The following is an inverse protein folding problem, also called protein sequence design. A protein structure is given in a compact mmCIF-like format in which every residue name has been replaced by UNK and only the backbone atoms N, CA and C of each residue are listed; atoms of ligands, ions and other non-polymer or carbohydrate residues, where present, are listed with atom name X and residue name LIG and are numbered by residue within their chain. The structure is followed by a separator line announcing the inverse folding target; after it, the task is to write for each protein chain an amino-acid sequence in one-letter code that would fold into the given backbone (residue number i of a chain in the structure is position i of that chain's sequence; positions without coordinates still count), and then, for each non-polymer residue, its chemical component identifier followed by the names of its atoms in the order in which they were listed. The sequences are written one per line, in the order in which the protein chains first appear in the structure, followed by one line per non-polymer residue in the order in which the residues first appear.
data_IF_499986987730
#
_entry.id   IF_499986987730
#
_cell.length_a   1.000
_cell.length_b   1.000
_cell.length_c   1.000
_cell.angle_alpha   90.00
_cell.angle_beta   90.00
_cell.angle_gamma   90.00
#
_symmetry.space_group_name_H-M   'P 1'
#
loop_
_entity.id
_entity.type
_entity.pdbx_description
1 polymer ?
#
# COMPACT_ATOMS: atom_id res chain seq x y z
N UNK A 1 -45.39 27.29 -10.33
CA UNK A 1 -45.35 26.18 -10.05
C UNK A 1 -45.11 25.06 -10.77
N UNK A 2 -45.02 25.17 -12.09
CA UNK A 2 -44.65 23.96 -13.24
C UNK A 2 -43.45 23.30 -13.16
N UNK A 3 -42.37 24.12 -13.32
CA UNK A 3 -40.88 23.86 -14.12
C UNK A 3 -40.21 22.61 -12.54
N UNK A 4 -40.81 22.68 -11.44
CA UNK A 4 -40.36 21.62 -10.72
C UNK A 4 -41.10 20.39 -10.46
N UNK A 5 -42.30 20.47 -11.36
CA UNK A 5 -43.08 19.29 -11.01
C UNK A 5 -41.50 17.61 -11.81
N UNK A 6 -41.04 17.53 -12.32
CA UNK A 6 -40.17 16.94 -12.63
C UNK A 6 -39.58 16.12 -11.49
N UNK A 7 -39.02 16.99 -10.75
CA UNK A 7 -38.36 16.46 -9.50
C UNK A 7 -39.24 16.34 -8.24
N UNK A 8 -39.77 16.73 -8.11
CA UNK A 8 -41.88 16.17 -7.34
C UNK A 8 -42.14 14.49 -7.65
N UNK A 9 -42.27 14.50 -8.86
CA UNK A 9 -42.38 13.29 -9.29
C UNK A 9 -40.93 12.25 -8.69
N UNK A 10 -39.73 12.52 -8.99
CA UNK A 10 -38.72 11.74 -9.00
C UNK A 10 -38.42 11.60 -7.16
N UNK A 11 -38.83 12.61 -6.35
CA UNK A 11 -38.82 12.61 -5.23
C UNK A 11 -40.19 11.40 -4.64
N UNK A 12 -40.93 11.17 -5.41
CA UNK A 12 -42.30 10.33 -4.95
C UNK A 12 -41.74 9.50 -5.24
N UNK A 13 -41.54 9.21 -6.47
CA UNK A 13 -41.05 7.96 -7.27
C UNK A 13 -39.54 7.35 -6.07
N UNK A 14 -38.73 8.10 -5.83
CA UNK A 14 -37.95 7.28 -4.85
C UNK A 14 -38.38 7.12 -3.83
N UNK A 15 -39.33 7.66 -2.86
CA UNK A 15 -40.04 7.19 -1.86
C UNK A 15 -40.65 6.14 -1.46
N UNK A 16 -41.68 5.78 -2.88
CA UNK A 16 -42.18 4.75 -4.08
C UNK A 16 -40.96 3.53 -3.85
N UNK A 17 -40.03 3.53 -4.26
CA UNK A 17 -38.96 2.54 -4.86
C UNK A 17 -38.71 2.24 -3.15
N UNK A 18 -38.08 3.03 -2.46
CA UNK A 18 -37.90 2.79 -1.04
C UNK A 18 -38.54 1.76 -0.36
N UNK A 19 -39.98 2.39 -0.09
CA UNK A 19 -40.64 1.32 0.42
C UNK A 19 -41.24 -0.01 -0.23
N UNK A 20 -41.37 0.11 -1.55
CA UNK A 20 -41.30 -1.27 -2.58
C UNK A 20 -40.05 -2.33 -2.04
N UNK A 21 -39.01 -1.94 -1.66
CA UNK A 21 -37.73 -2.48 -1.60
C UNK A 21 -37.75 -2.74 -0.15
N UNK A 22 -37.50 -2.12 0.90
CA UNK A 22 -37.26 -1.98 2.11
C UNK A 22 -38.29 -2.52 3.24
N UNK A 23 -39.74 -1.06 2.57
CA UNK A 23 -40.59 -1.61 3.21
C UNK A 23 -41.66 -2.89 3.07
N UNK A 24 -41.86 -3.67 2.08
CA UNK A 24 -42.70 -4.71 1.71
C UNK A 24 -41.85 -6.05 1.16
N UNK A 25 -40.76 -5.47 0.35
CA UNK A 25 -40.31 -6.58 -0.45
C UNK A 25 -39.53 -7.67 0.65
N UNK A 26 -38.56 -6.76 1.16
CA UNK A 26 -37.50 -7.73 2.59
C UNK A 26 -38.43 -8.28 3.52
N UNK A 27 -39.46 -7.56 4.16
CA UNK A 27 -39.95 -8.25 5.08
C UNK A 27 -41.00 -9.46 4.48
N UNK A 28 -41.83 -9.14 3.98
CA UNK A 28 -42.36 -10.51 2.92
C UNK A 28 -41.89 -11.31 2.57
N UNK A 29 -40.21 -11.11 2.04
CA UNK A 29 -39.85 -12.75 1.58
C UNK A 29 -39.09 -13.31 3.42
N UNK A 30 -38.79 -12.67 4.28
CA UNK A 30 -37.99 -12.86 5.17
C UNK A 30 -39.46 -14.06 6.24
N UNK A 31 -40.67 -13.28 6.19
CA UNK A 31 -41.67 -14.02 7.34
C UNK A 31 -42.49 -14.58 6.46
N UNK A 32 -42.79 -14.64 5.05
CA UNK A 32 -43.36 -15.48 4.44
C UNK A 32 -42.88 -16.35 3.31
N UNK A 33 -41.47 -16.43 3.16
CA UNK A 33 -40.33 -16.89 2.20
C UNK A 33 -40.49 -18.37 2.32
N UNK A 34 -40.00 -19.18 1.54
CA UNK A 34 -39.25 -20.57 2.08
C UNK A 34 -38.35 -20.67 3.05
N UNK A 35 -38.95 -21.48 4.36
CA UNK A 35 -38.28 -21.73 5.11
C UNK A 35 -36.96 -22.28 4.97
N UNK A 36 -35.76 -22.12 5.05
CA UNK A 36 -34.41 -22.64 5.11
C UNK A 36 -34.14 -23.41 5.87
N UNK A 37 -34.73 -23.91 7.11
CA UNK A 37 -34.90 -24.75 8.11
C UNK A 37 -33.18 -24.25 9.30
N UNK A 38 -33.03 -23.10 9.01
CA UNK A 38 -32.16 -22.65 9.63
C UNK A 38 -32.79 -22.47 11.49
N UNK A 39 -31.68 -23.06 12.35
CA UNK A 39 -32.18 -22.37 14.01
C UNK A 39 -31.49 -21.11 14.36
N UNK A 40 -32.55 -20.16 14.10
CA UNK A 40 -32.44 -18.76 14.61
C UNK A 40 -32.35 -18.53 15.88
N UNK A 41 -31.07 -17.83 16.54
CA UNK A 41 -30.76 -17.70 17.70
C UNK A 41 -31.07 -15.83 18.11
N UNK A 42 -32.03 -15.96 19.40
CA UNK A 42 -31.88 -14.82 19.37
C UNK A 42 -30.92 -13.68 19.99
N UNK A 43 -30.77 -12.47 19.06
CA UNK A 43 -30.03 -11.10 19.51
C UNK A 43 -29.74 -11.30 20.91
N UNK A 44 -28.00 -10.69 21.39
CA UNK A 44 -27.26 -10.55 22.35
C UNK A 44 -28.60 -9.17 23.14
N UNK A 45 -28.60 -9.19 24.66
CA UNK A 45 -29.39 -8.49 25.28
C UNK A 45 -28.66 -6.70 25.22
N UNK A 46 -27.75 -6.26 25.03
CA UNK A 46 -26.93 -5.20 24.61
C UNK A 46 -27.62 -4.75 22.92
N UNK A 47 -27.63 -5.32 22.07
CA UNK A 47 -27.95 -5.53 20.47
C UNK A 47 -30.03 -4.96 20.86
N UNK A 48 -30.83 -5.80 21.55
CA UNK A 48 -31.99 -5.37 21.79
C UNK A 48 -32.53 -4.13 22.56
N UNK A 49 -31.43 -3.63 23.55
CA UNK A 49 -31.43 -2.34 24.27
C UNK A 49 -30.95 -1.29 22.97
N UNK A 50 -30.31 -1.91 22.48
CA UNK A 50 -30.03 -0.43 21.15
C UNK A 50 -30.76 -0.42 20.12
N UNK A 51 -31.65 -1.56 19.65
CA UNK A 51 -32.55 -1.59 18.76
C UNK A 51 -33.88 -0.80 20.11
N UNK A 52 -34.06 -1.03 21.10
CA UNK A 52 -34.74 -0.34 21.55
C UNK A 52 -35.20 1.47 22.10
N UNK A 53 -34.06 1.47 22.04
CA UNK A 53 -33.75 3.31 22.27
C UNK A 53 -33.69 3.81 20.81
N UNK A 54 -33.24 3.28 19.84
CA UNK A 54 -33.66 3.50 18.35
C UNK A 54 -34.80 3.71 17.86
N UNK A 55 -35.73 2.46 18.69
CA UNK A 55 -37.09 2.44 18.02
C UNK A 55 -37.83 3.38 18.40
N UNK A 56 -37.24 4.11 20.35
CA UNK A 56 -38.12 5.05 21.36
C UNK A 56 -37.76 6.49 20.89
N UNK A 57 -36.68 6.16 19.73
CA UNK A 57 -36.25 7.87 19.53
C UNK A 57 -37.22 7.90 18.37
N UNK A 58 -37.12 7.05 17.38
CA UNK A 58 -38.28 7.13 15.90
C UNK A 58 -39.40 7.15 16.27
N UNK A 59 -39.96 6.84 17.30
CA UNK A 59 -41.39 7.20 17.78
C UNK A 59 -41.70 8.51 18.75
N UNK A 60 -40.32 8.70 19.29
CA UNK A 60 -40.45 10.13 20.02
C UNK A 60 -40.32 11.38 19.02
N UNK A 61 -39.33 11.35 18.13
CA UNK A 61 -39.35 12.31 17.20
C UNK A 61 -40.68 12.56 16.07
N UNK A 62 -41.20 10.99 15.83
CA UNK A 62 -42.23 11.14 14.57
C UNK A 62 -43.86 11.72 15.33
N UNK A 63 -43.67 11.16 16.54
CA UNK A 63 -44.77 11.71 17.40
C UNK A 63 -44.95 13.25 17.81
N UNK A 64 -43.83 13.62 18.42
CA UNK A 64 -43.32 15.00 18.49
C UNK A 64 -42.45 15.69 17.82
N UNK A 65 -42.96 16.32 16.59
CA UNK A 65 -41.79 16.75 15.48
C UNK A 65 -40.82 18.17 16.36
N UNK A 66 -41.91 18.84 17.23
CA UNK A 66 -41.31 20.15 17.57
C UNK A 66 -40.16 19.93 18.35
N UNK A 67 -39.69 18.69 18.73
CA UNK A 67 -38.33 18.45 19.16
C UNK A 67 -37.27 18.79 18.26
N UNK A 68 -37.47 18.25 17.09
CA UNK A 68 -36.16 18.78 16.28
C UNK A 68 -36.16 20.07 15.42
N UNK A 69 -37.82 20.74 15.68
CA UNK A 69 -37.64 21.88 14.70
C UNK A 69 -37.20 22.99 15.79
N UNK A 70 -37.10 22.87 16.80
CA UNK A 70 -36.65 24.08 17.80
C UNK A 70 -35.06 24.01 17.94
N UNK A 71 -34.29 22.80 17.56
CA UNK A 71 -33.02 23.06 16.95
C UNK A 71 -31.86 23.43 15.81
N UNK A 72 -33.35 23.59 14.86
CA UNK A 72 -32.94 23.89 13.28
C UNK A 72 -32.31 25.44 13.75
N UNK A 73 -31.35 25.76 12.94
CA UNK A 73 -30.73 26.94 12.76
C UNK A 73 -31.82 28.15 11.96
N UNK A 74 -32.57 27.66 11.08
CA UNK A 74 -33.92 28.61 11.01
C UNK A 74 -35.31 28.74 11.35
N UNK A 75 -35.52 28.81 12.58
CA UNK A 75 -36.70 28.35 13.11
C UNK A 75 -38.23 29.29 12.60
N UNK A 76 -37.85 30.05 12.14
CA UNK A 76 -39.31 30.76 11.58
C UNK A 76 -39.54 30.52 10.12
N UNK A 77 -38.23 29.87 9.42
CA UNK A 77 -38.75 28.96 8.32
C UNK A 77 -40.18 27.55 8.49
N UNK A 78 -40.00 26.96 9.49
CA UNK A 78 -40.24 25.91 9.90
C UNK A 78 -41.49 26.00 10.69
N UNK A 79 -41.62 27.62 11.91
CA UNK A 79 -42.91 27.24 12.26
C UNK A 79 -44.47 27.31 12.30
N UNK A 80 -44.63 27.45 10.37
CA UNK A 80 -46.10 27.22 10.13
C UNK A 80 -46.09 25.90 9.65
N UNK A 81 -44.86 25.16 9.38
CA UNK A 81 -45.27 23.93 8.98
C UNK A 81 -46.05 23.11 9.27
N UNK A 82 -46.62 22.26 9.43
CA UNK A 82 -47.86 21.39 9.72
C UNK A 82 -47.93 19.62 8.84
N UNK A 83 -46.63 19.05 9.62
CA UNK A 83 -46.51 17.54 9.04
C UNK A 83 -47.45 16.61 8.59
N UNK A 84 -48.22 17.07 10.04
CA UNK A 84 -49.44 15.91 9.94
C UNK A 84 -50.65 17.08 9.06
N UNK A 85 -51.05 17.20 8.66
CA UNK A 85 -51.88 18.18 7.84
C UNK A 85 -52.66 17.27 6.96
N UNK A 86 -54.39 16.66 6.86
CA UNK A 86 -54.99 15.79 6.13
C UNK A 86 -54.49 15.79 4.88
N UNK A 87 -54.43 16.83 3.88
CA UNK A 87 -53.53 16.74 3.16
C UNK A 87 -52.54 15.80 2.62
N UNK A 88 -51.36 15.92 3.55
CA UNK A 88 -50.25 14.81 3.18
C UNK A 88 -50.46 13.61 3.96
N UNK A 89 -51.12 13.23 4.77
CA UNK A 89 -51.75 12.21 5.75
C UNK A 89 -52.12 11.27 4.31
N UNK A 90 -53.19 11.98 3.80
CA UNK A 90 -54.24 11.46 2.85
C UNK A 90 -53.39 10.66 1.94
N UNK A 91 -52.48 11.58 1.09
CA UNK A 91 -51.63 11.64 0.13
C UNK A 91 -50.67 10.70 0.37
N UNK A 92 -49.71 10.33 1.26
CA UNK A 92 -49.13 9.44 1.51
C UNK A 92 -49.50 8.41 1.56
N UNK A 93 -50.73 8.06 2.20
CA UNK A 93 -51.77 6.62 2.54
C UNK A 93 -51.99 5.93 1.31
N UNK A 94 -52.22 7.32 0.44
CA UNK A 94 -52.42 6.56 -0.91
C UNK A 94 -51.48 6.24 -1.97
N UNK A 95 -50.50 6.95 -1.50
CA UNK A 95 -49.60 6.68 -2.29
C UNK A 95 -48.29 4.92 -1.99
N UNK A 96 -48.83 5.04 -0.37
CA UNK A 96 -48.49 3.57 0.31
C UNK A 96 -49.22 2.04 -0.18
N UNK A 97 -50.58 2.73 -0.57
CA UNK A 97 -52.22 1.55 -0.82
C UNK A 97 -51.72 1.59 -1.93
N UNK A 98 -51.13 2.33 -3.05
CA UNK A 98 -51.03 2.09 -4.58
C UNK A 98 -49.99 1.41 -4.45
N UNK A 99 -48.74 2.05 -3.73
CA UNK A 99 -47.22 0.76 -4.02
C UNK A 99 -47.62 -0.25 -3.47
N UNK A 100 -48.60 -0.64 -2.25
CA UNK A 100 -48.83 -2.23 -1.65
C UNK A 100 -49.75 -3.32 -3.14
N UNK A 101 -50.65 -2.38 -3.05
CA UNK A 101 -51.28 -2.52 -4.53
C UNK A 101 -50.49 -3.22 -5.33
N UNK A 102 -49.38 -2.77 -6.22
CA UNK A 102 -48.52 -2.56 -7.31
C UNK A 102 -47.26 -3.94 -6.62
N UNK A 103 -46.93 -3.75 -5.43
CA UNK A 103 -46.62 -5.02 -5.12
C UNK A 103 -47.14 -6.27 -5.09
N UNK A 104 -48.33 -6.18 -4.90
CA UNK A 104 -49.19 -7.84 -5.04
C UNK A 104 -49.75 -8.34 -6.31
N UNK A 105 -49.54 -7.21 -6.87
CA UNK A 105 -49.38 -7.42 -8.51
C UNK A 105 -48.43 -7.80 -8.79
N UNK A 106 -47.17 -7.35 -8.94
CA UNK A 106 -45.62 -7.78 -9.70
C UNK A 106 -45.17 -8.81 -8.31
N UNK A 107 -46.05 -9.26 -7.63
CA UNK A 107 -45.17 -9.90 -6.41
C UNK A 107 -44.38 -11.29 -7.27
N UNK A 108 -44.67 -11.47 -8.45
CA UNK A 108 -44.31 -12.98 -8.73
C UNK A 108 -42.54 -12.90 -9.33
N UNK A 109 -42.62 -11.14 -10.06
CA UNK A 109 -41.56 -10.91 -10.75
C UNK A 109 -40.39 -10.16 -9.58
N UNK A 110 -40.93 -9.76 -8.45
CA UNK A 110 -40.27 -9.35 -7.30
C UNK A 110 -39.51 -10.36 -6.33
N UNK A 111 -39.26 -11.44 -7.05
CA UNK A 111 -39.09 -12.77 -5.98
C UNK A 111 -37.62 -12.33 -5.74
N UNK A 112 -36.65 -12.82 -4.64
CA UNK A 112 -35.32 -12.65 -4.79
C UNK A 112 -34.98 -13.94 -5.55
N UNK A 113 -33.69 -13.31 -6.48
CA UNK A 113 -32.86 -13.92 -7.24
C UNK A 113 -31.41 -14.61 -6.45
N UNK A 114 -31.15 -15.84 -6.53
CA UNK A 114 -29.70 -16.04 -5.79
C UNK A 114 -28.39 -15.39 -6.97
N UNK A 115 -28.43 -14.31 -6.50
CA UNK A 115 -27.03 -13.36 -7.41
C UNK A 115 -26.27 -12.69 -6.46
N UNK A 116 -24.58 -13.02 -6.54
CA UNK A 116 -23.68 -12.42 -6.22
C UNK A 116 -23.89 -10.92 -6.14
N UNK A 117 -24.68 -10.57 -5.39
CA UNK A 117 -24.52 -8.95 -4.89
C UNK A 117 -22.48 -8.57 -4.75
N UNK A 118 -22.07 -7.67 -5.83
CA UNK A 118 -20.97 -7.38 -5.82
C UNK A 118 -20.80 -5.65 -4.89
N UNK A 119 -20.70 -5.82 -3.70
CA UNK A 119 -20.76 -4.64 -3.30
C UNK A 119 -19.45 -4.16 -3.07
N UNK A 120 -19.46 -2.98 -2.38
CA UNK A 120 -18.20 -2.33 -1.98
C UNK A 120 -17.28 -2.88 -1.24
N UNK A 121 -17.99 -4.21 -0.80
CA UNK A 121 -17.34 -4.76 0.45
C UNK A 121 -15.96 -5.75 -0.04
N UNK A 122 -16.01 -5.84 -1.81
CA UNK A 122 -15.47 -6.51 -2.42
C UNK A 122 -13.86 -5.76 -2.89
N UNK A 123 -14.04 -4.68 -2.89
CA UNK A 123 -12.62 -3.50 -2.86
C UNK A 123 -12.31 -3.61 -1.50
N UNK A 124 -13.01 -3.69 -0.53
CA UNK A 124 -12.19 -3.71 1.20
C UNK A 124 -11.69 -4.74 0.94
N UNK A 125 -12.34 -6.04 0.89
CA UNK A 125 -11.65 -6.97 0.97
C UNK A 125 -10.36 -7.86 0.15
N UNK A 126 -10.49 -7.55 -0.95
CA UNK A 126 -9.29 -7.43 -2.07
C UNK A 126 -8.46 -6.52 -1.61
N UNK A 127 -8.79 -5.11 -0.91
CA UNK A 127 -7.93 -4.30 -0.43
C UNK A 127 -6.92 -4.78 0.17
N UNK A 128 -7.44 -4.94 1.24
CA UNK A 128 -6.72 -5.36 2.66
C UNK A 128 -5.87 -6.58 2.24
N UNK A 129 -6.46 -7.55 1.60
CA UNK A 129 -5.66 -8.50 1.13
C UNK A 129 -3.59 -8.54 0.40
N UNK A 130 -4.22 -7.21 -0.40
CA UNK A 130 -3.39 -6.74 -0.90
C UNK A 130 -2.24 -6.15 -0.41
N UNK A 131 -2.94 -4.96 0.42
CA UNK A 131 -2.21 -4.43 1.23
C UNK A 131 -1.25 -5.41 2.64
N UNK A 132 -1.83 -6.66 3.17
CA UNK A 132 -1.29 -6.94 4.37
C UNK A 132 -0.07 -7.94 3.18
N UNK A 133 -0.40 -8.55 2.06
CA UNK A 133 0.85 -9.31 1.31
C UNK A 133 1.96 -7.96 0.81
N UNK A 134 1.85 -6.64 0.62
CA UNK A 134 2.49 -5.91 0.62
C UNK A 134 3.72 -5.66 1.51
N UNK A 135 2.68 -5.35 2.79
CA UNK A 135 3.81 -5.23 4.08
C UNK A 135 4.60 -6.40 4.27
N UNK A 136 3.66 -8.05 4.32
CA UNK A 136 4.30 -9.08 4.36
C UNK A 136 5.65 -9.56 3.55
N UNK A 137 5.41 -8.96 2.31
CA UNK A 137 6.46 -9.18 1.06
C UNK A 137 8.20 -8.54 0.87
N UNK A 138 7.03 -7.13 0.00
CA UNK A 138 8.26 -6.27 -0.37
C UNK A 138 9.14 -5.42 0.58
N UNK A 139 8.05 -5.09 1.57
CA UNK A 139 8.78 -4.20 2.56
C UNK A 139 9.21 -4.87 3.81
N UNK A 140 8.92 -6.01 4.04
CA UNK A 140 9.43 -6.98 5.19
C UNK A 140 11.06 -7.24 4.77
N UNK A 141 10.81 -7.50 3.20
CA UNK A 141 12.41 -8.07 2.37
C UNK A 141 13.09 -6.93 2.68
N UNK A 142 12.71 -5.74 2.44
CA UNK A 142 13.62 -4.14 1.94
C UNK A 142 14.36 -4.32 3.35
N UNK A 143 13.25 -4.16 4.38
CA UNK A 143 13.77 -3.86 5.46
C UNK A 143 15.09 -5.02 6.13
N UNK A 144 15.00 -6.29 5.90
CA UNK A 144 16.09 -7.43 5.99
C UNK A 144 17.05 -7.09 5.47
N UNK A 145 16.97 -6.52 4.37
CA UNK A 145 18.21 -6.33 3.58
C UNK A 145 19.19 -5.22 3.69
N UNK A 146 18.10 -4.53 4.48
CA UNK A 146 19.32 -3.34 5.45
C UNK A 146 20.15 -3.83 6.72
N UNK A 147 18.91 -4.59 7.38
CA UNK A 147 19.84 -5.33 8.17
C UNK A 147 21.67 -6.45 7.81
N UNK A 148 21.19 -6.97 6.93
CA UNK A 148 22.05 -7.46 6.38
C UNK A 148 23.23 -7.40 5.79
N UNK A 149 22.92 -5.96 4.68
CA UNK A 149 24.38 -5.13 4.64
C UNK A 149 24.81 -4.71 5.89
N UNK A 150 24.42 -4.00 7.11
CA UNK A 150 25.16 -3.55 8.26
C UNK A 150 25.62 -4.75 8.92
N UNK A 151 24.92 -5.82 8.64
CA UNK A 151 26.05 -6.98 9.53
C UNK A 151 27.28 -7.32 8.40
N UNK A 152 27.07 -7.73 7.31
CA UNK A 152 28.27 -7.39 6.25
C UNK A 152 29.34 -6.78 6.16
N UNK A 153 29.01 -5.38 6.48
CA UNK A 153 29.69 -4.02 6.68
C UNK A 153 30.70 -4.62 7.73
N UNK A 154 30.00 -4.80 9.15
CA UNK A 154 30.44 -4.72 10.18
C UNK A 154 31.54 -6.12 9.85
N UNK A 155 30.84 -7.09 9.23
CA UNK A 155 31.98 -8.31 9.20
C UNK A 155 33.23 -8.12 8.62
N UNK A 156 33.10 -7.42 7.82
CA UNK A 156 34.37 -6.52 6.35
C UNK A 156 35.20 -6.43 7.35
N UNK A 157 34.54 -5.31 7.59
CA UNK A 157 35.09 -3.86 9.05
C UNK A 157 35.95 -5.05 9.73
N UNK A 158 35.38 -5.79 10.64
CA UNK A 158 36.11 -6.86 11.83
C UNK A 158 37.24 -7.60 11.18
N UNK A 159 37.56 -8.06 9.89
CA UNK A 159 38.01 -8.87 9.01
C UNK A 159 39.30 -7.87 8.25
N UNK A 160 39.20 -7.30 7.87
CA UNK A 160 39.89 -5.83 7.30
C UNK A 160 41.08 -5.34 8.36
N UNK A 161 40.39 -4.86 9.77
CA UNK A 161 41.09 -5.13 10.89
C UNK A 161 41.83 -5.59 11.28
N UNK A 162 41.73 -7.30 11.23
CA UNK A 162 42.67 -7.68 11.85
C UNK A 162 43.91 -7.71 11.23
N UNK A 163 44.28 -7.65 10.03
CA UNK A 163 45.35 -7.79 9.14
C UNK A 163 45.37 -6.74 7.80
N UNK A 164 45.13 -5.47 7.73
CA UNK A 164 44.95 -4.67 6.77
C UNK A 164 45.92 -4.40 5.54
N UNK A 165 46.98 -5.21 5.59
CA UNK A 165 47.97 -5.22 4.14
C UNK A 165 47.80 -6.70 3.98
N UNK A 166 47.60 -7.60 4.65
CA UNK A 166 47.38 -8.61 3.62
C UNK A 166 45.83 -8.79 3.29
N UNK A 167 44.82 -8.15 3.98
CA UNK A 167 43.57 -8.04 3.69
C UNK A 167 43.15 -7.21 2.21
N UNK A 168 44.29 -6.04 1.97
CA UNK A 168 44.82 -5.86 0.71
C UNK A 168 45.18 -6.04 -0.26
N UNK A 169 46.35 -6.93 -0.35
CA UNK A 169 46.94 -7.67 -0.79
C UNK A 169 45.87 -8.60 -1.12
N UNK A 170 45.05 -9.55 -0.30
CA UNK A 170 43.86 -10.65 -1.11
C UNK A 170 42.79 -9.90 -2.44
N UNK A 171 43.04 -8.67 -1.26
CA UNK A 171 41.79 -7.86 -2.43
C UNK A 171 42.43 -7.43 -3.73
N UNK A 172 43.62 -6.87 -3.91
CA UNK A 172 44.36 -6.28 -5.45
C UNK A 172 44.57 -7.86 -5.89
N UNK A 173 44.85 -8.97 -5.25
CA UNK A 173 45.13 -10.14 -6.31
C UNK A 173 43.85 -10.49 -6.95
N UNK A 174 42.62 -10.60 -6.19
CA UNK A 174 41.19 -10.89 -6.49
C UNK A 174 40.98 -9.86 -7.56
N UNK A 175 41.44 -8.36 -7.59
CA UNK A 175 40.78 -7.56 -8.86
C UNK A 175 41.55 -7.85 -10.09
N UNK A 176 43.03 -8.15 -9.79
CA UNK A 176 44.03 -8.54 -10.61
C UNK A 176 43.32 -9.54 -11.21
N UNK A 177 42.85 -10.82 -10.49
CA UNK A 177 42.26 -12.19 -10.98
C UNK A 177 41.24 -11.34 -12.04
N UNK A 178 40.14 -10.83 -11.57
CA UNK A 178 39.13 -10.34 -12.03
C UNK A 178 39.13 -9.67 -13.58
N UNK A 179 40.26 -8.69 -13.42
CA UNK A 179 40.80 -8.15 -14.74
C UNK A 179 41.69 -8.79 -15.57
N UNK A 180 42.36 -10.10 -15.29
CA UNK A 180 42.83 -11.32 -16.10
C UNK A 180 41.86 -12.19 -16.72
N UNK A 181 41.05 -12.55 -16.10
CA UNK A 181 39.82 -13.66 -16.95
C UNK A 181 39.29 -12.66 -17.47
N UNK A 182 39.34 -11.12 -17.39
CA UNK A 182 38.31 -10.72 -18.13
C UNK A 182 38.90 -10.50 -19.57
N UNK A 183 40.30 -10.38 -19.51
CA UNK A 183 40.77 -9.40 -20.83
C UNK A 183 41.86 -10.66 -21.47
N UNK A 184 41.87 -11.86 -20.77
CA UNK A 184 43.29 -13.16 -21.48
C UNK A 184 42.06 -13.98 -21.77
N UNK A 185 40.65 -14.23 -21.22
CA UNK A 185 39.92 -15.24 -20.70
C UNK A 185 40.87 -16.23 -19.67
N UNK A 186 39.82 -17.58 -19.50
CA UNK A 186 40.08 -18.28 -18.30
C UNK A 186 41.46 -19.25 -18.75
N UNK A 187 42.50 -18.31 -19.13
CA UNK A 187 44.10 -19.32 -18.89
C UNK A 187 44.59 -19.99 -17.89
N UNK A 188 45.55 -20.90 -17.80
CA UNK A 188 46.32 -22.06 -16.92
C UNK A 188 47.15 -20.98 -15.88
N UNK A 189 47.12 -20.36 -16.25
CA UNK A 189 48.05 -18.97 -15.05
C UNK A 189 46.72 -18.30 -14.46
N UNK A 190 46.02 -18.15 -14.66
CA UNK A 190 44.57 -17.75 -13.67
C UNK A 190 44.12 -18.81 -13.23
N UNK A 191 44.05 -19.67 -13.31
CA UNK A 191 43.60 -21.16 -12.62
C UNK A 191 44.45 -21.42 -11.43
N UNK A 192 45.75 -21.12 -11.77
CA UNK A 192 47.12 -21.34 -10.83
C UNK A 192 46.88 -20.72 -9.80
N UNK A 193 46.83 -19.25 -10.56
CA UNK A 193 46.51 -17.82 -9.68
C UNK A 193 45.55 -18.22 -8.40
N UNK A 194 44.24 -18.50 -9.03
CA UNK A 194 43.25 -18.79 -8.03
C UNK A 194 43.78 -19.82 -7.03
N UNK A 195 44.13 -20.57 -7.42
CA UNK A 195 44.67 -21.89 -6.08
C UNK A 195 45.20 -21.43 -5.05
N UNK A 196 46.67 -20.21 -5.96
CA UNK A 196 47.24 -19.61 -4.79
C UNK A 196 46.19 -18.77 -3.45
N UNK A 197 45.30 -18.07 -4.36
CA UNK A 197 44.53 -16.87 -3.54
C UNK A 197 43.49 -17.16 -2.71
N UNK A 198 42.97 -18.82 -2.66
CA UNK A 198 42.04 -19.87 -2.15
C UNK A 198 43.02 -20.08 -0.69
N UNK A 199 44.17 -20.98 -1.06
CA UNK A 199 45.19 -20.90 0.06
C UNK A 199 45.78 -19.60 1.09
N UNK A 200 46.00 -18.66 0.21
CA UNK A 200 45.82 -17.14 0.83
C UNK A 200 44.37 -16.85 1.77
N UNK A 201 43.10 -17.06 1.45
CA UNK A 201 42.07 -16.92 1.94
C UNK A 201 42.11 -17.57 3.28
N UNK A 202 42.35 -18.78 3.38
CA UNK A 202 42.44 -19.86 4.55
C UNK A 202 43.36 -19.69 5.34
N UNK A 203 44.75 -18.77 5.14
CA UNK A 203 45.50 -18.91 6.37
C UNK A 203 45.97 -17.35 6.97
N UNK A 204 44.31 -16.89 6.47
CA UNK A 204 44.22 -15.36 7.47
C UNK A 204 43.99 -15.75 8.95
N UNK A 205 44.66 -14.86 9.34
CA UNK A 205 45.48 -13.64 9.14
C UNK A 205 46.93 -13.64 8.85
N UNK A 206 47.23 -14.41 9.00
CA UNK A 206 48.66 -14.40 8.73
C UNK A 206 49.68 -14.26 9.11
N UNK A 207 51.20 -14.65 9.19
CA UNK A 207 52.30 -13.84 9.83
C UNK A 207 52.36 -12.37 9.42
N UNK A 208 52.53 -11.52 10.28
CA UNK A 208 52.58 -9.90 9.91
C UNK A 208 53.58 -9.21 9.30
N UNK A 209 54.53 -10.03 8.73
CA UNK A 209 55.85 -9.52 7.94
C UNK A 209 56.34 -10.49 6.92
N UNK A 210 55.44 -10.42 5.88
CA UNK A 210 56.32 -11.23 4.51
C UNK A 210 57.19 -9.94 3.87
N UNK A 211 57.91 -9.83 3.33
CA UNK A 211 58.36 -8.72 2.78
C UNK A 211 57.69 -8.22 1.18
N UNK A 212 56.94 -7.77 1.24
CA UNK A 212 55.72 -7.20 0.50
C UNK A 212 56.46 -6.19 -0.57
N UNK A 213 56.40 -6.23 -1.93
CA UNK A 213 56.79 -5.04 -2.71
C UNK A 213 56.50 -3.84 -2.38
N UNK A 214 57.14 -2.89 -1.99
CA UNK A 214 57.19 -1.55 -1.26
C UNK A 214 55.73 -0.72 -1.61
N UNK A 215 55.41 -0.81 -3.01
CA UNK A 215 53.92 -0.54 -3.51
C UNK A 215 52.72 -0.66 -2.73
N UNK A 216 52.61 -1.91 -2.12
CA UNK A 216 51.38 -1.95 -1.49
C UNK A 216 51.55 -1.43 -0.11
N UNK A 217 52.37 -0.89 0.63
CA UNK A 217 52.45 0.44 1.78
C UNK A 217 52.58 1.27 1.12
N UNK A 218 52.69 2.08 -0.04
CA UNK A 218 52.53 2.97 -0.43
C UNK A 218 50.99 3.65 -0.88
N UNK A 219 50.63 2.61 -1.43
CA UNK A 219 49.30 2.26 -2.11
C UNK A 219 48.03 2.31 -0.76
N UNK A 220 48.08 1.98 0.30
CA UNK A 220 47.62 1.71 1.45
C UNK A 220 47.87 3.35 1.91
N UNK A 221 48.77 4.15 2.34
CA UNK A 221 48.74 5.53 2.51
C UNK A 221 48.22 6.66 1.44
N UNK A 222 48.21 6.38 0.08
CA UNK A 222 47.54 6.87 -1.09
C UNK A 222 46.25 6.88 -0.85
N UNK A 223 45.87 5.79 -0.65
CA UNK A 223 44.30 5.34 -0.11
C UNK A 223 44.01 6.12 0.94
N UNK A 224 44.54 6.06 2.33
CA UNK A 224 44.13 6.97 3.40
C UNK A 224 44.40 8.27 3.07
N UNK A 225 45.38 8.89 2.39
CA UNK A 225 45.21 10.53 2.19
C UNK A 225 44.13 10.53 1.41
N UNK A 226 44.14 9.79 0.09
CA UNK A 226 42.72 9.94 -0.39
C UNK A 226 41.22 10.18 0.16
N UNK A 227 41.46 9.34 0.92
CA UNK A 227 39.74 9.70 1.83
C UNK A 227 40.05 10.20 2.86
N UNK A 228 40.93 10.84 3.43
CA UNK A 228 41.24 11.94 4.45
C UNK A 228 41.14 13.16 3.87
N UNK A 229 41.48 13.32 2.58
CA UNK A 229 41.32 14.66 1.64
C UNK A 229 39.68 14.71 1.12
N UNK A 230 39.09 13.42 0.98
CA UNK A 230 37.60 13.38 0.92
C UNK A 230 36.45 14.15 1.82
N UNK A 231 36.78 13.17 3.20
CA UNK A 231 36.42 13.46 4.53
C UNK A 231 36.76 15.20 4.14
N UNK A 232 38.49 15.54 4.35
CA UNK A 232 37.89 16.99 4.49
C UNK A 232 37.10 17.92 3.47
N UNK A 233 37.15 17.66 2.13
CA UNK A 233 36.94 18.32 1.09
C UNK A 233 35.21 18.64 0.85
N UNK A 234 34.31 17.43 1.24
CA UNK A 234 33.42 17.08 1.30
C UNK A 234 32.20 18.03 1.93
N UNK A 235 32.62 18.41 3.60
CA UNK A 235 31.81 19.27 3.95
C UNK A 235 32.18 21.02 3.94
N UNK A 236 33.17 20.96 2.67
CA UNK A 236 33.14 22.45 2.19
C UNK A 236 32.35 22.41 0.95
N UNK A 237 32.51 21.01 0.21
CA UNK A 237 32.05 21.57 -1.56
C UNK A 237 30.47 21.54 -0.79
N UNK A 238 29.36 22.35 -1.74
CA UNK A 238 28.31 22.75 -1.98
C UNK A 238 28.04 21.39 -2.72
N UNK A 239 26.35 20.52 -1.92
CA UNK A 239 25.92 19.74 -2.32
C UNK A 239 25.40 19.39 -4.08
N UNK A 240 25.39 21.00 -4.59
CA UNK A 240 25.43 21.22 -6.35
C UNK A 240 26.74 20.49 -6.81
N UNK A 241 28.20 20.82 -6.59
CA UNK A 241 29.11 20.66 -6.99
C UNK A 241 29.08 19.12 -6.93
N UNK A 242 29.22 18.57 -5.78
CA UNK A 242 28.84 17.36 -5.71
C UNK A 242 28.15 16.47 -6.69
N UNK A 243 26.95 16.73 -6.76
CA UNK A 243 25.83 16.55 -7.86
C UNK A 243 26.49 16.78 -9.03
N UNK A 244 27.02 18.12 -9.48
CA UNK A 244 27.54 18.40 -11.10
C UNK A 244 28.74 17.54 -11.20
N UNK A 245 29.61 17.12 -10.23
CA UNK A 245 30.63 16.27 -10.94
C UNK A 245 30.33 14.81 -11.07
N UNK A 246 29.46 13.81 -10.21
CA UNK A 246 28.73 12.67 -10.45
C UNK A 246 28.25 12.78 -11.88
N UNK A 247 26.97 14.15 -12.21
CA UNK A 247 26.80 13.69 -13.53
C UNK A 247 27.54 13.98 -14.79
N UNK A 248 28.73 14.98 -14.17
CA UNK A 248 29.94 14.90 -15.44
C UNK A 248 30.77 13.43 -15.17
N UNK A 249 30.98 12.84 -14.69
CA UNK A 249 31.68 10.98 -14.51
C UNK A 249 30.23 10.65 -15.46
N UNK A 250 29.26 10.08 -14.49
CA UNK A 250 27.95 9.63 -15.52
C UNK A 250 27.93 9.28 -16.98
N UNK A 251 27.96 11.28 -17.26
CA UNK A 251 27.61 11.62 -18.98
C UNK A 251 29.05 10.78 -19.78
N UNK A 252 30.37 11.52 -19.02
CA UNK A 252 31.86 11.15 -19.57
C UNK A 252 31.68 9.34 -19.54
N UNK A 253 31.42 8.77 -18.87
CA UNK A 253 31.41 7.07 -18.50
C UNK A 253 30.56 6.59 -19.90
N UNK A 254 29.45 7.56 -20.15
CA UNK A 254 28.76 6.74 -20.88
C UNK A 254 28.73 6.89 -22.47
N UNK A 255 29.54 8.43 -23.01
CA UNK A 255 29.60 9.13 -23.94
C UNK A 255 31.13 8.18 -24.38
N UNK A 256 32.06 7.62 -23.12
CA UNK A 256 33.13 6.54 -23.48
C UNK A 256 32.11 5.10 -24.55
N UNK A 257 31.74 5.00 -23.59
CA UNK A 257 30.44 3.42 -24.08
C UNK A 257 30.49 2.85 -25.33
N UNK A 258 29.70 4.61 -25.50
CA UNK A 258 29.36 5.04 -26.93
C UNK A 258 30.31 4.61 -27.90
N UNK A 259 31.07 5.66 -27.54
CA UNK A 259 32.53 5.68 -28.88
C UNK A 259 33.01 4.24 -28.71
N UNK A 260 33.34 3.38 -27.73
CA UNK A 260 33.46 2.47 -28.16
C UNK A 260 32.94 1.25 -29.15
N UNK A 261 31.31 1.13 -28.46
CA UNK A 261 30.98 0.59 -29.43
C UNK A 261 30.43 1.49 -30.92
N UNK A 262 30.77 2.34 -31.15
CA UNK A 262 30.87 2.87 -32.78
C UNK A 262 32.52 1.99 -33.55
N UNK A 263 33.37 1.94 -32.49
CA UNK A 263 34.46 1.48 -32.78
C UNK A 263 34.87 -0.04 -33.37
N UNK A 264 33.98 -0.32 -32.81
CA UNK A 264 33.48 -2.37 -32.40
C UNK A 264 32.67 -2.72 -33.71
N UNK A 265 31.89 -1.46 -34.51
CA UNK A 265 30.77 -1.68 -35.28
C UNK A 265 31.46 -1.52 -36.64
N UNK A 266 32.69 -0.74 -37.39
CA UNK A 266 33.16 -0.57 -38.22
C UNK A 266 34.60 -1.21 -38.24
#
# INVERSE_FOLDING_TARGET
MANNAPIFLMLEAAAVGTFLSVGLKLPYFAFFGKDAGIEAKDPPKNMLIGMGIAAFLCILLGVYPSLLYNILPYPEAVADYAPYAPAHVIGSLQLLLFTYFGFLLLKKKLHPENTISLDTDWLYRKGGVLFAWFINNPLARGAQWTADVVIEVKNFAAWFSKNPVEALGIITDKICLFVLNISQGSSTVGQTAEDILDDRLRQYPGEPVRRDPIGVSVLLGMIFLFAYLIYVVVPYLSVYVVIALVMVFVVSGIIMRIMEMKRSAG
#
